data_IF_019421879769
#
_entry.id   IF_019421879769
#
_cell.length_a   1.000
_cell.length_b   1.000
_cell.length_c   1.000
_cell.angle_alpha   90.00
_cell.angle_beta   90.00
_cell.angle_gamma   90.00
#
_symmetry.space_group_name_H-M   'P 1'
#
loop_
_entity.id
_entity.type
_entity.pdbx_description
1 polymer ?
#
# COMPACT_ATOMS: atom_id res chain seq x y z
N UNK A 1 -11.35 18.92 -23.63
CA UNK A 1 -11.66 17.41 -23.06
C UNK A 1 -10.21 16.96 -24.13
N UNK A 2 -9.01 17.25 -24.09
CA UNK A 2 -8.19 16.07 -25.01
C UNK A 2 -7.90 15.00 -24.28
N UNK A 3 -8.09 13.92 -24.66
CA UNK A 3 -7.70 12.57 -23.89
C UNK A 3 -6.22 12.40 -24.53
N UNK A 4 -5.70 12.99 -23.55
CA UNK A 4 -4.18 12.25 -23.76
C UNK A 4 -4.02 10.63 -24.47
N UNK A 5 -4.29 10.13 -25.79
CA UNK A 5 -4.12 9.04 -25.90
C UNK A 5 -2.81 8.66 -26.35
N UNK A 6 -1.78 8.86 -25.73
CA UNK A 6 -0.38 8.59 -25.61
C UNK A 6 -0.22 7.25 -24.50
N UNK A 7 -0.99 6.96 -23.49
CA UNK A 7 -0.50 6.22 -22.53
C UNK A 7 -1.76 4.85 -22.55
N UNK A 8 -2.26 4.64 -23.18
CA UNK A 8 -3.72 3.69 -22.92
C UNK A 8 -3.14 2.64 -23.98
N UNK A 9 -2.98 1.44 -23.58
CA UNK A 9 -2.81 -0.09 -23.69
C UNK A 9 -3.77 -0.34 -24.96
N UNK A 10 -3.35 -0.84 -25.99
CA UNK A 10 -4.22 -1.73 -26.78
C UNK A 10 -4.80 -3.22 -26.60
N UNK A 11 -5.51 -3.33 -27.21
CA UNK A 11 -6.17 -4.87 -26.53
C UNK A 11 -6.01 -6.11 -27.03
N UNK A 12 -4.58 -6.72 -27.71
CA UNK A 12 -4.26 -7.61 -27.30
C UNK A 12 -2.45 -7.29 -26.00
N UNK A 13 -1.74 -6.37 -26.52
CA UNK A 13 -0.60 -6.15 -25.16
C UNK A 13 -1.89 -6.03 -23.80
N UNK A 14 -2.66 -5.36 -23.82
CA UNK A 14 -3.12 -4.92 -22.73
C UNK A 14 -3.85 -6.55 -21.76
N UNK A 15 -4.10 -7.34 -22.15
CA UNK A 15 -4.60 -8.95 -22.00
C UNK A 15 -2.85 -9.81 -21.46
N UNK A 16 -2.23 -9.43 -22.12
CA UNK A 16 -0.89 -10.08 -21.67
C UNK A 16 -0.59 -9.16 -20.53
N UNK A 17 -0.31 -8.04 -20.83
CA UNK A 17 0.29 -7.30 -19.31
C UNK A 17 -0.43 -7.62 -18.38
N UNK A 18 -1.89 -7.69 -18.09
CA UNK A 18 -2.36 -7.92 -16.85
C UNK A 18 -2.24 -9.21 -16.46
N UNK A 19 -2.19 -10.03 -17.60
CA UNK A 19 -2.08 -11.79 -17.26
C UNK A 19 -0.65 -11.38 -16.57
N UNK A 20 0.47 -10.93 -17.33
CA UNK A 20 2.40 -10.58 -16.98
C UNK A 20 1.85 -10.27 -14.70
N UNK A 21 1.38 -9.22 -15.13
CA UNK A 21 1.34 -8.83 -13.67
C UNK A 21 0.11 -9.46 -12.73
N UNK A 22 -0.65 -10.10 -12.97
CA UNK A 22 -1.00 -11.09 -12.15
C UNK A 22 -0.18 -12.47 -11.41
N UNK A 23 0.19 -12.67 -12.48
CA UNK A 23 1.68 -13.69 -12.13
C UNK A 23 2.57 -13.64 -11.67
N UNK A 24 3.45 -12.07 -11.67
CA UNK A 24 4.35 -11.80 -10.92
C UNK A 24 4.05 -11.40 -9.57
N UNK A 25 2.65 -10.45 -9.25
CA UNK A 25 1.95 -10.07 -8.35
C UNK A 25 2.06 -11.33 -7.27
N UNK A 26 1.46 -11.93 -7.92
CA UNK A 26 0.85 -13.51 -6.78
C UNK A 26 2.32 -14.28 -6.08
N UNK A 27 3.12 -14.10 -7.44
CA UNK A 27 4.65 -14.97 -6.71
C UNK A 27 5.84 -13.99 -6.24
N UNK A 28 5.15 -12.74 -6.54
CA UNK A 28 6.27 -11.98 -5.15
C UNK A 28 5.19 -12.17 -4.06
N UNK A 29 3.90 -11.95 -3.42
CA UNK A 29 3.42 -12.33 -2.45
C UNK A 29 3.51 -13.81 -1.91
N UNK A 30 3.43 -14.43 -2.87
CA UNK A 30 4.31 -16.05 -2.14
C UNK A 30 4.99 -16.37 -1.45
N UNK A 31 6.33 -15.15 -2.31
CA UNK A 31 7.41 -15.45 -2.07
C UNK A 31 7.97 -14.72 -0.65
N UNK A 32 6.74 -13.62 -0.34
CA UNK A 32 6.79 -12.96 1.07
C UNK A 32 6.59 -14.08 1.96
N UNK A 33 5.23 -14.54 1.95
CA UNK A 33 4.67 -15.26 2.73
C UNK A 33 5.34 -16.71 3.28
N UNK A 34 6.28 -17.14 2.04
CA UNK A 34 7.05 -18.66 2.21
C UNK A 34 8.52 -17.85 3.26
N UNK A 35 8.18 -16.87 2.77
CA UNK A 35 9.85 -16.32 3.81
C UNK A 35 9.71 -15.99 4.57
N UNK A 36 8.77 -14.98 5.07
CA UNK A 36 8.47 -15.03 6.38
C UNK A 36 8.02 -15.68 7.43
N UNK A 37 7.78 -17.16 6.52
CA UNK A 37 7.07 -18.62 7.32
C UNK A 37 8.31 -19.03 7.85
N UNK A 38 9.53 -19.13 6.49
CA UNK A 38 10.76 -19.60 6.95
C UNK A 38 11.52 -19.08 7.85
N UNK A 39 11.92 -17.73 8.16
CA UNK A 39 12.56 -16.86 8.76
C UNK A 39 11.72 -17.15 10.34
N UNK A 40 10.53 -17.31 10.44
CA UNK A 40 9.85 -17.73 11.81
C UNK A 40 10.28 -18.85 12.53
N UNK A 41 10.96 -19.48 11.68
CA UNK A 41 11.67 -21.01 12.18
C UNK A 41 12.65 -20.86 12.43
N UNK A 42 13.62 -19.65 11.52
CA UNK A 42 14.95 -19.86 12.08
C UNK A 42 15.71 -18.79 12.69
N UNK A 43 17.00 -18.35 13.16
CA UNK A 43 17.18 -17.39 14.04
C UNK A 43 17.13 -16.19 13.26
N UNK A 44 17.14 -15.07 14.50
CA UNK A 44 16.90 -13.24 13.75
C UNK A 44 18.10 -13.42 12.71
N UNK A 45 17.73 -12.45 11.71
CA UNK A 45 18.68 -11.87 10.49
C UNK A 45 20.18 -11.41 11.59
N UNK A 46 20.93 -11.99 11.75
CA UNK A 46 22.41 -11.04 12.52
C UNK A 46 23.51 -11.56 11.11
N UNK A 47 23.74 -9.97 10.98
CA UNK A 47 25.31 -9.97 10.16
C UNK A 47 26.45 -10.70 11.26
N UNK A 48 26.77 -11.52 10.45
CA UNK A 48 27.81 -12.65 11.09
C UNK A 48 29.29 -12.29 11.25
N UNK A 49 29.86 -12.18 12.35
CA UNK A 49 31.28 -11.69 12.04
C UNK A 49 31.40 -10.24 12.58
N UNK A 50 32.54 -10.07 13.28
CA UNK A 50 33.07 -8.49 13.41
C UNK A 50 33.78 -8.19 12.36
N UNK A 51 33.97 -8.64 11.06
CA UNK A 51 35.14 -8.61 10.16
C UNK A 51 34.00 -8.52 8.48
N UNK A 52 32.50 -8.90 8.57
CA UNK A 52 31.74 -8.50 7.71
C UNK A 52 31.50 -7.14 7.90
N UNK A 53 30.80 -6.62 6.91
CA UNK A 53 30.58 -4.85 6.77
C UNK A 53 29.03 -5.20 6.73
N UNK A 54 28.65 -4.45 8.29
CA UNK A 54 26.92 -4.54 8.31
C UNK A 54 27.09 -3.61 7.70
N UNK A 55 25.37 -3.70 7.54
CA UNK A 55 24.95 -2.71 6.78
C UNK A 55 24.52 -1.56 8.12
N UNK A 56 24.64 -0.41 8.12
CA UNK A 56 24.74 1.04 8.56
C UNK A 56 22.88 0.11 9.77
N UNK A 57 22.08 -0.17 8.94
CA UNK A 57 21.15 -0.34 9.67
C UNK A 57 20.33 -1.71 10.22
N UNK A 58 21.76 -2.41 10.54
CA UNK A 58 21.53 -4.34 11.19
C UNK A 58 22.21 -4.07 12.33
N UNK A 59 21.25 -5.39 13.04
CA UNK A 59 22.16 -5.47 14.35
C UNK A 59 22.76 -6.47 14.25
N UNK A 60 23.95 -6.25 15.12
CA UNK A 60 24.71 -7.24 15.32
C UNK A 60 24.11 -8.23 16.26
N UNK A 61 25.23 -9.56 16.25
CA UNK A 61 24.84 -10.91 17.27
C UNK A 61 25.37 -10.01 18.75
N UNK A 62 26.09 -9.27 18.77
CA UNK A 62 26.60 -8.72 19.86
C UNK A 62 25.39 -7.64 20.64
N UNK A 63 25.00 -6.96 19.48
CA UNK A 63 23.75 -6.04 20.08
C UNK A 63 22.03 -7.37 20.56
N UNK A 64 22.31 -8.13 19.79
CA UNK A 64 21.01 -9.16 20.56
C UNK A 64 21.11 -9.80 21.93
N UNK A 65 22.41 -10.01 22.16
CA UNK A 65 23.55 -10.78 23.36
C UNK A 65 23.23 -9.32 24.11
N UNK A 66 23.33 -8.59 24.31
CA UNK A 66 23.42 -7.15 25.33
C UNK A 66 21.86 -6.59 25.57
N UNK A 67 20.69 -6.46 24.26
CA UNK A 67 19.21 -6.86 24.64
C UNK A 67 18.72 -7.98 25.63
N UNK A 68 19.12 -8.75 25.16
CA UNK A 68 18.80 -10.08 26.13
C UNK A 68 19.81 -10.07 27.54
N UNK A 69 20.54 -9.31 28.16
CA UNK A 69 21.20 -8.88 29.27
C UNK A 69 20.17 -8.10 30.21
N UNK A 70 19.74 -6.97 29.14
CA UNK A 70 19.31 -6.03 30.04
C UNK A 70 17.68 -6.44 29.59
N UNK A 71 17.39 -7.08 29.28
CA UNK A 71 15.86 -8.29 29.67
C UNK A 71 14.83 -7.70 29.03
N UNK A 72 15.23 -7.60 27.21
CA UNK A 72 14.33 -7.29 26.32
C UNK A 72 13.83 -8.73 26.00
N UNK A 73 12.73 -9.61 25.96
CA UNK A 73 12.27 -10.48 25.64
C UNK A 73 12.65 -10.46 24.16
N UNK A 74 12.86 -12.17 23.90
CA UNK A 74 13.95 -12.53 22.06
C UNK A 74 12.48 -12.24 21.20
N UNK A 75 11.49 -12.48 21.83
CA UNK A 75 10.25 -12.99 21.35
C UNK A 75 9.48 -11.30 20.89
N UNK A 76 9.48 -10.14 21.73
CA UNK A 76 9.71 -8.99 21.22
C UNK A 76 10.57 -8.87 20.39
N UNK A 77 11.64 -8.60 20.20
CA UNK A 77 12.58 -8.43 19.29
C UNK A 77 12.22 -8.93 17.85
N UNK A 78 12.08 -10.14 17.89
CA UNK A 78 11.70 -11.32 16.81
C UNK A 78 10.24 -10.43 16.14
N UNK A 79 9.29 -10.25 17.03
CA UNK A 79 8.01 -9.69 16.33
C UNK A 79 8.11 -8.22 15.78
N UNK A 80 9.14 -7.55 16.64
CA UNK A 80 9.04 -6.20 16.39
C UNK A 80 9.62 -6.00 14.99
N UNK A 81 11.05 -6.51 14.36
CA UNK A 81 11.87 -6.65 13.22
C UNK A 81 10.98 -7.38 12.10
N UNK A 82 10.02 -8.43 12.60
CA UNK A 82 9.48 -9.02 11.29
C UNK A 82 8.05 -7.57 11.17
N UNK A 83 7.17 -7.26 11.60
CA UNK A 83 6.35 -6.04 11.75
C UNK A 83 7.07 -5.57 11.13
N UNK A 84 7.84 -4.51 11.49
CA UNK A 84 8.69 -3.50 10.42
C UNK A 84 9.03 -3.51 9.27
N UNK A 85 9.25 -5.12 8.94
CA UNK A 85 9.76 -5.46 7.43
C UNK A 85 8.43 -5.68 6.92
N UNK A 86 7.30 -6.48 7.43
CA UNK A 86 6.18 -6.54 6.47
C UNK A 86 5.15 -5.72 6.32
N UNK A 87 4.71 -4.46 7.79
CA UNK A 87 3.42 -3.70 7.19
C UNK A 87 3.93 -2.51 6.07
N UNK A 88 5.19 -2.20 5.76
CA UNK A 88 4.69 -0.91 4.69
C UNK A 88 5.40 -2.24 3.49
N UNK A 89 5.19 -3.59 3.27
CA UNK A 89 4.98 -4.07 1.88
C UNK A 89 3.46 -4.42 1.94
N UNK A 90 3.06 -5.00 3.26
CA UNK A 90 1.13 -5.15 2.85
C UNK A 90 0.47 -3.88 2.27
N UNK A 91 1.31 -2.69 2.94
CA UNK A 91 0.51 -1.58 2.49
C UNK A 91 0.72 -0.94 1.03
N UNK A 92 2.29 -1.52 0.48
CA UNK A 92 2.07 -1.25 -0.98
C UNK A 92 1.61 -2.19 -2.22
N UNK A 93 1.32 -3.47 -1.38
CA UNK A 93 1.14 -4.51 -2.03
C UNK A 93 -0.64 -3.91 -2.49
N UNK A 94 -1.40 -3.73 -1.07
CA UNK A 94 -3.15 -3.36 -1.60
C UNK A 94 -2.92 -2.09 -1.56
N UNK A 95 -2.07 -1.20 -2.04
CA UNK A 95 -1.93 0.25 -2.84
C UNK A 95 -2.10 -0.46 -4.32
N UNK A 96 -1.69 -1.53 -4.84
CA UNK A 96 -0.72 -1.56 -6.31
C UNK A 96 -2.23 -2.24 -6.61
N UNK A 97 -2.44 -3.06 -5.76
CA UNK A 97 -3.49 -3.85 -6.25
C UNK A 97 -4.46 -3.07 -6.38
N UNK A 98 -4.96 -1.79 -6.06
CA UNK A 98 -6.30 -1.26 -5.73
C UNK A 98 -6.10 -0.38 -7.23
N UNK A 99 -4.63 0.28 -7.44
CA UNK A 99 -4.23 0.82 -8.88
C UNK A 99 -4.61 0.26 -9.90
N UNK A 100 -4.08 -1.15 -9.63
CA UNK A 100 -4.10 -2.01 -11.38
C UNK A 100 -5.59 -2.45 -11.39
N UNK A 101 -6.32 -2.73 -10.69
CA UNK A 101 -8.38 -3.01 -10.67
C UNK A 101 -8.81 -1.62 -11.12
N UNK A 102 -8.34 -1.00 -11.29
CA UNK A 102 -8.54 0.47 -11.61
C UNK A 102 -8.22 1.39 -12.69
N UNK A 103 -6.69 1.06 -12.90
CA UNK A 103 -6.56 1.94 -14.42
C UNK A 103 -5.37 1.15 -14.80
N UNK A 104 -5.53 -0.49 -15.08
CA UNK A 104 -4.70 -1.50 -15.77
C UNK A 104 -4.51 -0.88 -17.42
N UNK A 105 -5.67 -0.18 -17.52
CA UNK A 105 -5.46 0.53 -19.46
C UNK A 105 -4.14 1.51 -19.43
N UNK A 106 -3.71 1.84 -18.23
CA UNK A 106 -3.17 3.09 -18.81
C UNK A 106 -1.50 2.65 -18.25
N UNK A 107 -0.52 2.38 -19.13
CA UNK A 107 0.81 1.97 -19.20
C UNK A 107 1.51 2.27 -17.61
N UNK A 108 1.44 3.37 -17.07
CA UNK A 108 1.85 4.13 -16.12
C UNK A 108 1.44 3.76 -14.65
N UNK A 109 -0.12 3.99 -14.41
CA UNK A 109 -0.65 3.46 -13.51
C UNK A 109 -0.29 1.66 -13.19
N UNK A 110 -0.06 0.97 -14.38
CA UNK A 110 0.34 -0.20 -14.47
C UNK A 110 1.68 -0.69 -13.83
N UNK A 111 2.61 -0.09 -14.61
CA UNK A 111 4.06 0.08 -14.13
C UNK A 111 4.18 0.59 -12.59
N UNK A 112 3.78 1.85 -11.98
CA UNK A 112 3.65 1.70 -10.94
C UNK A 112 2.47 0.97 -9.72
N UNK A 113 1.34 0.65 -10.20
CA UNK A 113 1.57 -0.75 -9.68
C UNK A 113 2.22 -1.58 -9.77
N UNK A 114 2.44 -2.43 -10.38
CA UNK A 114 3.98 -3.42 -10.63
C UNK A 114 4.85 -3.03 -9.77
N UNK A 115 5.25 -1.88 -9.37
CA UNK A 115 6.49 -1.27 -8.63
C UNK A 115 6.33 -2.00 -7.19
N UNK A 116 4.86 -0.87 -7.04
CA UNK A 116 4.27 -1.31 -5.58
C UNK A 116 4.24 -2.61 -5.19
N UNK A 117 3.73 -3.45 -6.12
CA UNK A 117 3.05 -4.61 -5.94
C UNK A 117 4.37 -5.77 -5.68
N UNK A 118 5.97 -5.37 -6.59
CA UNK A 118 6.73 -6.60 -6.28
C UNK A 118 7.81 -5.66 -5.20
N UNK A 119 7.62 -4.35 -5.13
CA UNK A 119 8.46 -4.25 -3.94
C UNK A 119 8.14 -4.89 -3.03
N UNK A 120 7.51 -5.99 -2.56
CA UNK A 120 7.31 -7.25 -1.58
C UNK A 120 7.98 -8.07 -1.66
N UNK A 121 9.08 -7.72 -2.75
CA UNK A 121 10.76 -8.80 -2.81
C UNK A 121 11.70 -8.45 -2.57
N UNK A 122 11.85 -7.27 -1.65
CA UNK A 122 12.90 -6.81 -1.02
C UNK A 122 13.15 -7.42 0.41
N UNK A 123 13.87 -7.40 0.51
CA UNK A 123 14.84 -8.30 1.71
C UNK A 123 14.07 -10.10 1.85
N UNK A 124 13.26 -10.27 0.85
CA UNK A 124 13.00 -12.08 0.82
C UNK A 124 14.31 -12.61 0.40
N UNK A 125 14.67 -14.13 1.45
CA UNK A 125 15.86 -14.73 1.48
C UNK A 125 15.25 -16.05 1.97
N UNK A 126 16.25 -17.01 1.92
CA UNK A 126 16.38 -18.26 1.95
C UNK A 126 15.48 -19.28 1.30
N UNK A 127 14.82 -19.04 0.15
CA UNK A 127 13.83 -19.94 -0.67
C UNK A 127 14.87 -20.76 -1.68
N UNK A 128 16.19 -21.19 -1.30
CA UNK A 128 16.90 -21.79 -2.24
C UNK A 128 17.01 -21.83 -3.83
N UNK A 129 16.37 -22.19 -4.53
CA UNK A 129 16.61 -22.24 -5.95
C UNK A 129 15.04 -20.90 -6.57
N UNK A 130 14.35 -20.95 -5.84
CA UNK A 130 13.66 -19.90 -6.23
C UNK A 130 13.86 -18.47 -5.93
N UNK A 131 14.80 -18.05 -5.18
CA UNK A 131 15.79 -16.98 -5.06
C UNK A 131 16.09 -16.03 -6.50
N UNK A 132 16.39 -16.88 -7.45
CA UNK A 132 16.77 -16.46 -8.97
C UNK A 132 15.11 -15.98 -9.03
N UNK A 133 14.13 -16.09 -9.09
CA UNK A 133 12.64 -15.86 -9.41
C UNK A 133 12.55 -14.44 -9.03
N UNK A 134 13.06 -14.57 -7.28
CA UNK A 134 12.56 -13.59 -6.34
C UNK A 134 13.46 -12.07 -6.93
N UNK A 135 14.73 -12.53 -7.40
CA UNK A 135 15.77 -11.16 -7.92
C UNK A 135 15.41 -11.00 -9.01
N UNK A 136 14.33 -11.86 -10.06
CA UNK A 136 14.21 -11.38 -11.04
C UNK A 136 13.15 -10.45 -10.92
N UNK A 137 12.14 -10.58 -9.92
CA UNK A 137 11.27 -10.10 -9.52
C UNK A 137 12.01 -8.59 -9.53
N UNK A 138 12.27 -8.54 -8.28
CA UNK A 138 12.94 -7.21 -7.95
C UNK A 138 13.71 -6.60 -8.86
N UNK A 139 14.42 -6.87 -9.63
CA UNK A 139 14.90 -5.99 -10.60
C UNK A 139 14.06 -5.56 -11.75
N UNK A 140 12.65 -6.25 -11.58
CA UNK A 140 11.81 -5.41 -12.37
C UNK A 140 10.91 -4.56 -11.36
N UNK A 141 10.70 -4.58 -10.63
CA UNK A 141 10.61 -3.69 -9.41
C UNK A 141 11.41 -2.45 -9.11
N UNK A 142 12.75 -2.83 -9.08
CA UNK A 142 14.07 -1.01 -9.31
C UNK A 142 13.58 -0.73 -10.76
N UNK A 143 13.60 -1.48 -11.57
CA UNK A 143 13.66 -0.84 -13.03
C UNK A 143 12.26 0.58 -13.22
N UNK A 144 10.67 -0.28 -12.70
CA UNK A 144 10.49 0.39 -12.76
C UNK A 144 9.81 1.66 -11.86
N UNK A 145 10.96 1.36 -10.38
CA UNK A 145 11.52 2.67 -9.39
C UNK A 145 11.88 3.64 -10.13
N UNK A 146 13.40 3.35 -10.81
CA UNK A 146 14.62 4.46 -11.14
C UNK A 146 13.64 5.37 -12.89
N UNK A 147 12.83 4.42 -13.20
CA UNK A 147 12.24 4.89 -14.51
C UNK A 147 10.96 5.89 -14.27
N UNK A 148 10.46 5.69 -13.27
CA UNK A 148 9.29 6.65 -12.95
C UNK A 148 9.04 7.90 -12.17
N UNK A 149 10.54 8.61 -11.94
CA UNK A 149 10.72 10.07 -11.65
C UNK A 149 10.92 10.84 -13.25
N UNK A 150 10.83 9.99 -14.00
CA UNK A 150 11.41 10.66 -15.43
C UNK A 150 10.45 10.83 -16.45
N UNK A 151 9.58 9.64 -16.65
CA UNK A 151 8.29 9.05 -17.24
C UNK A 151 7.08 10.03 -16.54
N UNK A 152 6.52 9.56 -14.97
CA UNK A 152 5.82 9.97 -14.81
C UNK A 152 5.65 11.57 -14.63
N UNK A 153 4.34 12.17 -15.33
CA UNK A 153 2.99 11.68 -15.33
C UNK A 153 2.49 11.03 -16.26
N UNK A 154 3.35 11.42 -17.35
CA UNK A 154 2.58 11.36 -18.74
C UNK A 154 3.33 10.44 -20.04
N UNK A 155 4.35 10.00 -19.55
CA UNK A 155 4.53 8.51 -20.13
C UNK A 155 6.18 9.33 -20.92
N UNK A 156 6.51 10.79 -21.13
CA UNK A 156 7.75 11.01 -21.82
C UNK A 156 9.13 11.43 -21.10
N UNK A 157 10.15 10.95 -21.42
CA UNK A 157 11.56 11.43 -20.59
C UNK A 157 11.54 12.85 -20.86
N UNK A 158 11.49 13.20 -19.66
CA UNK A 158 11.47 15.28 -19.77
C UNK A 158 12.60 15.24 -18.54
N UNK A 159 13.53 15.93 -18.69
CA UNK A 159 14.28 16.54 -20.25
C UNK A 159 14.46 15.05 -21.14
N UNK A 160 14.24 15.45 -22.43
CA UNK A 160 14.66 14.48 -23.40
C UNK A 160 16.38 13.67 -23.58
N UNK A 161 16.62 14.42 -22.66
CA UNK A 161 18.53 14.13 -22.91
C UNK A 161 18.59 13.08 -21.80
N UNK A 162 17.77 12.96 -20.46
CA UNK A 162 17.78 11.92 -19.27
C UNK A 162 16.84 10.76 -20.06
N UNK A 163 16.95 10.01 -21.01
CA UNK A 163 16.89 9.16 -21.81
C UNK A 163 18.13 8.20 -22.27
N UNK A 164 19.17 8.94 -22.58
CA UNK A 164 20.16 8.65 -22.61
C UNK A 164 21.08 7.98 -21.87
N UNK A 165 20.73 9.15 -20.64
CA UNK A 165 22.10 9.11 -19.14
C UNK A 165 21.19 7.55 -18.08
N UNK A 166 19.94 7.62 -18.34
CA UNK A 166 18.96 6.87 -17.40
C UNK A 166 19.67 5.21 -17.60
N UNK A 167 19.69 4.91 -18.73
CA UNK A 167 20.09 3.07 -19.40
C UNK A 167 21.54 3.06 -18.36
N UNK A 168 22.26 3.86 -18.71
CA UNK A 168 23.74 3.57 -18.15
C UNK A 168 24.38 3.78 -16.81
N UNK A 169 23.57 4.00 -15.95
CA UNK A 169 23.51 4.34 -14.79
C UNK A 169 22.71 3.42 -14.19
N UNK A 170 21.55 2.95 -14.38
CA UNK A 170 20.90 1.59 -14.10
C UNK A 170 21.60 0.22 -14.51
N UNK A 171 22.07 0.05 -15.83
CA UNK A 171 23.14 -0.92 -15.64
C UNK A 171 24.34 -0.78 -14.56
N UNK A 172 24.73 0.51 -14.44
CA UNK A 172 25.76 0.05 -13.17
C UNK A 172 25.35 -0.36 -11.92
N UNK A 173 23.78 0.85 -11.77
CA UNK A 173 23.16 0.33 -10.67
C UNK A 173 22.98 -0.95 -10.24
N UNK A 174 22.45 -2.02 -10.96
CA UNK A 174 22.45 -3.27 -11.28
C UNK A 174 23.40 -4.14 -11.29
N UNK A 175 24.60 -3.95 -11.96
CA UNK A 175 25.80 -4.85 -12.09
C UNK A 175 26.54 -4.66 -10.64
N UNK A 176 26.79 -3.45 -9.96
CA UNK A 176 27.12 -3.32 -8.36
C UNK A 176 26.34 -4.40 -7.43
N UNK A 177 24.74 -4.13 -7.88
CA UNK A 177 23.89 -4.80 -6.56
C UNK A 177 24.37 -6.35 -7.31
N UNK A 178 24.11 -7.04 -8.65
CA UNK A 178 24.45 -8.16 -8.97
C UNK A 178 25.89 -9.04 -8.20
N UNK A 179 26.85 -7.76 -8.31
CA UNK A 179 27.98 -8.40 -8.22
C UNK A 179 28.27 -9.37 -6.68
N UNK A 180 27.72 -8.45 -5.62
CA UNK A 180 27.55 -8.62 -4.58
C UNK A 180 26.78 -9.98 -4.78
N UNK A 181 25.84 -10.07 -5.22
CA UNK A 181 24.90 -11.65 -5.13
C UNK A 181 25.56 -12.48 -5.09
N UNK A 182 26.98 -12.37 -6.80
CA UNK A 182 27.81 -13.42 -7.43
C UNK A 182 28.80 -13.93 -6.58
N UNK A 183 29.02 -13.40 -4.95
CA UNK A 183 30.00 -13.26 -4.44
C UNK A 183 31.20 -13.16 -4.94
N UNK A 184 31.42 -12.12 -5.91
CA UNK A 184 32.60 -11.44 -6.57
C UNK A 184 33.29 -10.82 -5.30
N UNK A 185 34.88 -10.91 -5.06
CA UNK A 185 35.31 -10.41 -4.00
C UNK A 185 35.66 -8.77 -4.26
N UNK A 186 34.91 -7.62 -4.08
CA UNK A 186 35.19 -6.53 -4.34
C UNK A 186 35.57 -6.27 -3.04
N UNK A 187 36.10 -5.05 -3.01
CA UNK A 187 36.76 -4.17 -1.56
C UNK A 187 35.38 -3.62 -1.09
N UNK A 188 34.68 -3.82 -0.14
CA UNK A 188 34.27 -3.11 0.95
C UNK A 188 33.94 -1.41 0.49
N UNK A 189 35.01 -0.94 0.46
CA UNK A 189 35.27 0.68 0.50
C UNK A 189 34.98 0.80 -0.52
N UNK A 190 35.27 0.49 -1.94
CA UNK A 190 35.18 0.48 -3.16
C UNK A 190 33.49 0.88 -3.67
N UNK A 191 32.83 -0.96 -3.38
CA UNK A 191 32.02 -1.14 -3.34
C UNK A 191 30.64 -0.17 -2.75
N UNK A 192 31.34 0.55 -1.27
CA UNK A 192 30.50 1.45 -0.14
C UNK A 192 30.51 2.84 -1.25
N UNK A 193 31.71 2.93 -1.89
CA UNK A 193 31.79 4.56 -2.97
C UNK A 193 31.26 4.47 -4.20
N UNK A 194 31.24 3.14 -4.54
CA UNK A 194 30.18 3.12 -5.93
C UNK A 194 28.91 2.85 -5.46
N UNK A 195 28.20 2.63 -4.40
CA UNK A 195 26.73 2.09 -3.94
C UNK A 195 26.30 3.72 -4.04
N UNK A 196 27.37 4.46 -3.10
CA UNK A 196 26.81 6.12 -2.78
C UNK A 196 27.03 6.86 -3.72
N UNK A 197 27.84 6.48 -4.71
CA UNK A 197 28.24 7.34 -5.93
C UNK A 197 26.95 7.50 -6.73
N UNK A 198 26.50 6.09 -7.38
CA UNK A 198 25.15 5.81 -7.96
C UNK A 198 24.21 6.62 -7.50
N UNK A 199 23.61 5.86 -6.54
CA UNK A 199 22.60 6.73 -5.39
C UNK A 199 22.53 8.26 -5.33
N UNK A 200 23.82 9.09 -5.26
CA UNK A 200 23.58 10.34 -5.20
C UNK A 200 23.47 11.06 -6.59
N UNK A 201 24.07 10.16 -7.59
CA UNK A 201 23.86 10.43 -9.32
C UNK A 201 22.10 10.37 -9.53
N UNK A 202 21.71 8.97 -8.90
CA UNK A 202 20.19 8.83 -9.07
C UNK A 202 19.34 10.10 -8.06
N UNK A 203 20.00 10.46 -7.15
CA UNK A 203 18.92 11.63 -6.45
C UNK A 203 18.94 12.91 -7.06
N UNK A 204 20.17 13.47 -7.38
CA UNK A 204 20.69 14.77 -8.10
C UNK A 204 19.87 14.21 -10.03
N UNK A 205 19.95 13.05 -10.59
CA UNK A 205 19.20 13.02 -11.89
C UNK A 205 18.01 13.28 -12.02
N UNK A 206 17.24 12.70 -10.81
CA UNK A 206 15.43 12.18 -10.18
C UNK A 206 15.47 13.94 -9.76
N UNK A 207 16.00 14.38 -9.28
CA UNK A 207 15.70 15.89 -8.50
C UNK A 207 15.18 16.81 -9.45
N UNK A 208 16.85 17.00 -10.61
CA UNK A 208 17.03 17.70 -11.93
C UNK A 208 15.79 17.78 -12.92
N UNK A 209 15.34 16.05 -13.13
CA UNK A 209 14.36 16.20 -14.39
C UNK A 209 12.46 16.64 -13.43
N UNK A 210 12.86 16.53 -12.22
CA UNK A 210 11.42 16.44 -11.57
C UNK A 210 11.15 18.31 -11.46
N UNK A 211 12.27 19.03 -10.82
CA UNK A 211 12.50 20.58 -11.11
C UNK A 211 12.31 20.59 -12.56
N UNK A 212 13.10 20.26 -13.24
CA UNK A 212 13.02 20.94 -15.02
C UNK A 212 11.34 20.95 -15.33
N UNK A 213 10.80 19.95 -14.81
CA UNK A 213 9.24 19.33 -15.65
C UNK A 213 8.39 19.92 -14.77
N UNK A 214 8.70 20.33 -13.30
CA UNK A 214 7.52 21.67 -12.96
C UNK A 214 7.68 22.49 -13.03
N UNK A 215 9.10 23.19 -13.33
CA UNK A 215 9.60 24.92 -13.68
C UNK A 215 8.68 25.15 -15.21
N UNK A 216 8.70 24.38 -15.57
CA UNK A 216 8.96 24.26 -17.22
C UNK A 216 7.92 23.89 -18.24
N UNK A 217 7.11 22.61 -18.02
CA UNK A 217 6.36 21.88 -18.63
C UNK A 217 5.17 21.68 -18.16
N UNK A 218 4.86 21.15 -17.19
CA UNK A 218 3.74 21.04 -16.21
C UNK A 218 2.79 22.17 -15.68
N UNK A 219 1.40 21.68 -16.05
CA UNK A 219 0.48 21.92 -15.52
C UNK A 219 -0.18 22.34 -14.11
N UNK A 220 -0.91 23.16 -13.83
CA UNK A 220 -1.24 23.54 -12.34
C UNK A 220 -1.67 22.39 -11.50
N UNK A 221 -2.05 21.37 -12.03
CA UNK A 221 -2.82 19.98 -11.61
C UNK A 221 -1.81 18.93 -11.77
N UNK A 222 -1.35 18.73 -13.10
CA UNK A 222 0.07 18.09 -12.81
C UNK A 222 1.38 18.37 -11.76
N UNK A 223 1.25 19.33 -12.02
CA UNK A 223 2.65 19.86 -10.43
C UNK A 223 2.24 19.62 -9.26
N UNK A 224 0.71 19.65 -8.90
CA UNK A 224 0.42 19.23 -7.55
C UNK A 224 0.89 16.85 -7.33
N UNK A 225 0.07 16.63 -8.53
CA UNK A 225 0.13 15.54 -8.41
C UNK A 225 1.71 14.62 -8.80
N UNK A 226 2.93 15.72 -9.58
CA UNK A 226 4.16 15.21 -9.54
C UNK A 226 4.63 15.65 -7.69
N UNK A 227 4.81 16.64 -7.59
CA UNK A 227 4.89 16.92 -5.72
C UNK A 227 4.68 15.72 -5.03
N UNK A 228 3.44 15.40 -5.16
CA UNK A 228 3.21 14.25 -4.14
C UNK A 228 3.87 12.74 -4.09
N UNK A 229 3.78 12.71 -5.48
CA UNK A 229 4.48 11.16 -5.76
C UNK A 229 6.25 11.41 -5.80
N UNK A 230 6.50 12.35 -6.05
CA UNK A 230 8.03 12.57 -5.93
C UNK A 230 8.31 13.12 -4.30
N UNK A 231 7.63 13.40 -3.53
CA UNK A 231 7.56 13.68 -2.08
C UNK A 231 7.83 11.85 -1.32
N UNK A 232 7.06 11.54 -2.21
CA UNK A 232 6.65 9.84 -1.89
C UNK A 232 8.48 8.99 -2.40
N UNK A 233 9.10 9.62 -3.30
CA UNK A 233 10.04 8.48 -3.95
C UNK A 233 11.41 9.39 -3.31
N UNK A 234 11.00 10.61 -3.42
CA UNK A 234 12.58 10.88 -2.76
C UNK A 234 12.63 11.43 -1.49
N UNK A 235 11.60 11.91 -0.87
CA UNK A 235 11.46 11.55 0.64
C UNK A 235 12.13 10.88 1.70
N UNK A 236 12.16 9.09 1.39
CA UNK A 236 12.53 8.42 1.42
C UNK A 236 14.19 8.95 1.54
N UNK A 237 14.68 9.06 0.51
CA UNK A 237 16.02 8.98 0.39
C UNK A 237 16.81 10.34 1.07
N UNK A 238 15.84 11.63 1.32
CA UNK A 238 16.00 12.39 2.48
C UNK A 238 16.34 12.30 3.78
N UNK A 239 14.99 10.83 4.33
CA UNK A 239 14.60 10.98 5.66
C UNK A 239 16.47 9.54 5.90
N UNK A 240 16.50 9.04 5.02
CA UNK A 240 17.83 7.82 5.04
C UNK A 240 19.65 8.54 5.47
N UNK A 241 19.30 9.70 4.48
CA UNK A 241 20.49 10.17 4.53
C UNK A 241 21.39 10.51 5.99
N UNK A 242 20.67 11.00 7.33
CA UNK A 242 20.75 11.35 8.49
C UNK A 242 21.46 9.96 9.08
N UNK A 243 19.83 9.26 8.92
CA UNK A 243 20.63 7.84 9.50
C UNK A 243 21.61 7.20 9.06
N UNK A 244 22.23 7.12 7.56
CA UNK A 244 23.76 6.58 7.48
C UNK A 244 24.70 7.32 7.81
N UNK A 245 24.57 8.82 8.48
CA UNK A 245 25.65 9.79 8.87
C UNK A 245 25.24 9.26 10.66
N UNK A 246 23.84 9.54 11.16
CA UNK A 246 24.13 8.61 12.69
C UNK A 246 24.82 7.23 12.49
N UNK A 247 24.59 6.44 12.02
CA UNK A 247 25.33 4.81 11.85
C UNK A 247 26.99 4.86 12.24
N UNK A 248 27.49 6.28 11.88
CA UNK A 248 28.51 6.94 11.58
C UNK A 248 29.42 6.75 13.50
N UNK A 249 28.33 7.53 14.07
CA UNK A 249 28.28 7.94 15.33
C UNK A 249 28.17 6.68 16.27
N UNK A 250 27.40 5.88 16.24
CA UNK A 250 26.54 4.44 16.63
C UNK A 250 27.67 3.51 15.89
N UNK A 251 28.50 3.03 15.57
CA UNK A 251 29.29 2.25 14.72
C UNK A 251 28.47 0.79 14.99
N UNK A 252 28.54 -0.27 13.58
CA UNK A 252 27.73 -1.68 14.06
C UNK A 252 28.89 -2.14 14.91
N UNK A 253 30.21 -2.15 15.23
CA UNK A 253 31.31 -2.60 15.46
C UNK A 253 31.51 -2.37 17.18
N UNK A 254 30.65 -1.28 17.81
CA UNK A 254 30.81 -1.03 19.14
C UNK A 254 29.32 -1.11 19.66
N UNK A 255 28.81 -2.29 19.94
CA UNK A 255 27.69 -2.36 20.95
C UNK A 255 27.25 -1.66 22.01
N UNK A 256 26.41 -1.12 22.05
CA UNK A 256 26.10 0.07 23.09
C UNK A 256 24.30 -0.55 23.33
N UNK A 257 24.13 0.31 24.40
CA UNK A 257 22.68 0.56 25.07
C UNK A 257 21.87 1.51 25.22
N UNK A 258 22.76 2.41 24.05
CA UNK A 258 22.14 3.67 23.52
C UNK A 258 21.75 3.44 22.12
N UNK A 259 23.01 2.47 21.21
CA UNK A 259 22.78 2.15 20.04
C UNK A 259 21.34 1.55 19.79
N UNK A 260 20.87 0.55 20.86
CA UNK A 260 20.28 -0.80 20.97
C UNK A 260 18.83 0.41 20.90
N UNK A 261 18.61 1.29 22.04
CA UNK A 261 17.68 2.68 21.98
C UNK A 261 17.74 3.13 20.97
N UNK A 262 18.62 3.63 19.87
CA UNK A 262 18.43 4.33 18.73
C UNK A 262 18.06 3.98 17.76
N UNK A 263 17.97 2.59 17.53
CA UNK A 263 17.15 1.80 16.54
C UNK A 263 15.85 1.33 16.85
N UNK A 264 15.80 0.95 18.12
CA UNK A 264 14.29 0.65 18.55
C UNK A 264 13.48 1.69 18.38
N UNK A 265 14.04 3.22 19.36
CA UNK A 265 12.97 4.30 19.66
C UNK A 265 12.82 5.03 17.73
N UNK A 266 13.90 5.24 16.72
CA UNK A 266 14.23 6.68 16.30
C UNK A 266 14.31 5.67 14.94
N UNK A 267 15.33 4.67 14.70
CA UNK A 267 15.47 4.18 13.28
C UNK A 267 14.24 3.36 12.45
N UNK A 268 14.28 2.31 13.42
CA UNK A 268 13.08 1.16 13.04
C UNK A 268 12.00 1.78 12.22
N UNK A 269 11.37 2.93 13.63
CA UNK A 269 9.97 3.75 13.16
C UNK A 269 9.83 4.58 12.31
N UNK A 270 10.91 4.96 12.51
CA UNK A 270 11.11 6.64 10.72
C UNK A 270 11.90 5.57 9.63
N UNK A 271 12.09 4.51 9.61
CA UNK A 271 12.34 3.53 8.45
C UNK A 271 10.90 2.97 7.93
N UNK A 272 10.19 2.49 8.55
CA UNK A 272 9.01 2.17 8.99
C UNK A 272 7.67 3.36 8.23
N UNK A 273 7.95 4.33 8.81
CA UNK A 273 7.42 5.97 8.11
C UNK A 273 7.95 6.46 7.02
N UNK A 274 8.81 6.10 6.43
CA UNK A 274 9.81 6.65 5.05
C UNK A 274 9.37 5.86 4.10
N UNK A 275 9.11 4.11 4.24
CA UNK A 275 8.60 3.83 3.36
C UNK A 275 7.09 3.86 3.40
N UNK A 276 6.45 4.26 4.06
CA UNK A 276 4.94 4.40 4.36
C UNK A 276 4.52 5.84 3.57
N UNK A 277 5.71 6.82 3.38
CA UNK A 277 5.77 8.32 2.66
C UNK A 277 5.34 7.62 1.27
N UNK A 278 5.64 7.16 0.52
CA UNK A 278 6.07 6.67 -0.58
C UNK A 278 4.20 6.27 -0.49
N UNK A 279 3.88 5.29 -0.55
CA UNK A 279 2.50 4.49 -0.35
C UNK A 279 1.74 5.97 -0.08
N UNK A 280 1.92 6.60 0.95
CA UNK A 280 1.06 7.92 1.31
C UNK A 280 0.69 9.26 0.02
N UNK A 281 2.17 9.45 -0.11
CA UNK A 281 2.64 10.48 -1.92
C UNK A 281 1.54 9.81 -2.61
N UNK A 282 1.67 8.82 -3.46
CA UNK A 282 0.56 8.59 -4.21
C UNK A 282 -0.32 8.18 -3.95
N UNK A 283 -0.68 7.29 -2.91
CA UNK A 283 -2.18 7.45 -2.76
C UNK A 283 -3.04 9.21 -2.28
N UNK A 284 -2.40 10.14 -1.98
CA UNK A 284 -2.77 11.36 -1.83
C UNK A 284 -2.98 12.27 -3.15
N UNK A 285 -1.97 11.72 -4.15
CA UNK A 285 -2.04 12.13 -5.75
C UNK A 285 -3.29 11.60 -6.39
N UNK A 286 -3.53 10.07 -6.01
CA UNK A 286 -4.60 9.67 -5.78
C UNK A 286 -5.97 10.31 -5.90
N UNK A 287 -6.46 10.55 -4.48
CA UNK A 287 -7.38 11.19 -4.00
C UNK A 287 -7.42 12.58 -3.93
N UNK A 288 -6.29 13.46 -3.46
CA UNK A 288 -6.61 14.83 -3.61
C UNK A 288 -6.48 15.68 -4.85
N UNK A 289 -6.06 15.14 -6.17
CA UNK A 289 -5.88 15.40 -7.24
C UNK A 289 -6.16 14.11 -8.19
N UNK A 290 -6.86 13.44 -7.74
CA UNK A 290 -7.29 12.44 -9.07
C UNK A 290 -6.73 12.28 -10.20
N UNK A 291 -5.57 11.92 -9.68
CA UNK A 291 -4.84 11.04 -10.76
C UNK A 291 -5.38 10.01 -11.20
N UNK A 292 -5.55 10.22 -12.53
CA UNK A 292 -5.99 9.14 -13.13
C UNK A 292 -7.95 8.98 -13.22
N UNK A 293 -8.56 9.95 -12.57
CA UNK A 293 -9.84 10.45 -12.79
C UNK A 293 -10.41 9.12 -11.91
N UNK A 294 -9.82 8.42 -10.62
CA UNK A 294 -10.61 7.29 -10.25
C UNK A 294 -11.64 7.57 -9.11
N UNK A 295 -11.58 9.29 -9.07
CA UNK A 295 -12.59 9.72 -8.40
C UNK A 295 -13.89 9.41 -7.30
N UNK A 296 -14.52 8.43 -8.39
CA UNK A 296 -15.96 8.70 -8.44
C UNK A 296 -16.53 6.90 -7.61
N UNK A 297 -15.55 6.22 -8.05
CA UNK A 297 -15.61 4.64 -7.81
C UNK A 297 -14.88 4.20 -6.84
N UNK A 298 -13.52 4.83 -6.21
CA UNK A 298 -13.02 5.08 -4.93
C UNK A 298 -13.76 5.31 -4.18
N UNK A 299 -14.94 6.54 -3.69
CA UNK A 299 -15.82 7.00 -2.65
C UNK A 299 -16.61 5.62 -2.17
N UNK A 300 -16.82 4.75 -3.47
CA UNK A 300 -18.28 3.92 -3.31
C UNK A 300 -17.44 2.34 -3.22
N UNK A 301 -15.95 2.06 -3.16
CA UNK A 301 -15.18 0.74 -2.87
C UNK A 301 -14.67 1.14 -1.35
N UNK A 302 -14.31 2.47 -1.23
CA UNK A 302 -13.53 2.71 -0.07
C UNK A 302 -14.81 2.66 1.27
N UNK A 303 -15.80 3.23 0.97
CA UNK A 303 -17.21 3.22 1.69
C UNK A 303 -17.84 1.48 2.01
N UNK A 304 -17.72 0.84 1.05
CA UNK A 304 -18.15 -0.40 1.05
C UNK A 304 -16.75 -1.22 1.71
N UNK A 305 -15.74 -1.22 1.66
CA UNK A 305 -14.86 -1.54 2.57
C UNK A 305 -14.48 -1.70 3.85
N UNK A 306 -14.85 -0.17 4.27
CA UNK A 306 -14.83 0.34 5.02
C UNK A 306 -15.67 -0.02 6.15
N UNK A 307 -16.90 0.20 5.45
CA UNK A 307 -18.32 -0.85 5.49
C UNK A 307 -17.89 -2.38 6.07
N UNK A 308 -17.65 -3.11 4.82
CA UNK A 308 -17.50 -4.44 5.84
C UNK A 308 -16.26 -4.85 6.57
N UNK A 309 -15.25 -3.95 6.13
CA UNK A 309 -13.68 -4.04 7.58
C UNK A 309 -14.50 -3.64 9.03
N UNK A 310 -15.88 -2.49 9.50
CA UNK A 310 -16.00 -2.07 10.28
C UNK A 310 -17.06 -3.44 10.62
N UNK A 311 -18.03 -4.18 10.23
CA UNK A 311 -18.76 -5.24 10.26
C UNK A 311 -17.98 -6.58 10.71
N UNK A 312 -16.41 -6.40 10.17
CA UNK A 312 -16.02 -7.68 9.90
C UNK A 312 -15.26 -7.26 11.40
N UNK A 313 -14.88 -5.84 12.11
CA UNK A 313 -14.42 -5.89 13.37
C UNK A 313 -15.37 -6.20 14.56
N UNK A 314 -16.29 -5.44 14.44
CA UNK A 314 -17.57 -5.76 15.03
C UNK A 314 -17.41 -7.24 15.22
N UNK A 315 -17.84 -8.20 14.39
CA UNK A 315 -18.33 -9.63 13.64
C UNK A 315 -16.95 -10.16 15.29
N UNK A 316 -15.76 -10.14 14.53
CA UNK A 316 -14.67 -10.57 15.23
C UNK A 316 -14.14 -10.23 16.96
N UNK A 317 -14.51 -8.99 17.56
CA UNK A 317 -14.51 -8.36 18.78
C UNK A 317 -15.65 -8.70 18.84
N UNK A 318 -16.77 -8.63 18.62
CA UNK A 318 -17.91 -9.32 19.50
C UNK A 318 -17.81 -10.96 19.74
N UNK A 319 -17.51 -11.79 19.10
CA UNK A 319 -16.69 -13.12 19.70
C UNK A 319 -15.99 -13.52 20.52
N UNK A 320 -15.14 -12.88 20.54
CA UNK A 320 -13.85 -12.46 21.02
C UNK A 320 -14.52 -12.30 22.75
N UNK A 321 -15.33 -10.88 22.49
CA UNK A 321 -15.63 -10.54 23.80
C UNK A 321 -16.82 -11.60 24.42
N UNK A 322 -17.47 -11.92 23.81
CA UNK A 322 -18.38 -12.42 24.44
C UNK A 322 -17.52 -13.99 25.04
N UNK A 323 -16.70 -14.19 24.10
CA UNK A 323 -15.74 -15.83 24.39
C UNK A 323 -15.09 -15.39 26.02
N UNK A 324 -14.98 -14.18 25.95
CA UNK A 324 -13.79 -14.19 27.05
C UNK A 324 -14.90 -13.66 28.40
N UNK A 325 -15.85 -12.92 28.02
CA UNK A 325 -16.99 -13.20 29.18
C UNK A 325 -17.77 -14.32 29.56
N UNK A 326 -18.17 -15.07 29.06
CA UNK A 326 -18.37 -16.57 29.13
C UNK A 326 -17.53 -17.21 29.92
N UNK A 327 -16.30 -17.26 29.27
CA UNK A 327 -15.33 -18.06 30.46
C UNK A 327 -14.87 -17.22 31.38
N UNK A 328 -15.11 -15.70 31.99
CA UNK A 328 -15.25 -15.27 33.28
C UNK A 328 -16.49 -15.94 34.04
N UNK A 329 -17.28 -16.27 33.38
CA UNK A 329 -18.28 -16.40 34.18
C UNK A 329 -18.62 -17.57 34.55
N UNK A 330 -18.30 -18.59 33.75
CA UNK A 330 -18.65 -20.37 33.97
C UNK A 330 -17.05 -20.66 34.50
N UNK A 331 -16.14 -20.23 34.55
CA UNK A 331 -14.99 -20.78 34.92
C UNK A 331 -14.05 -21.96 34.32
N UNK A 332 -12.66 -22.09 33.70
CA UNK A 332 -12.60 -22.92 33.20
C UNK A 332 -13.05 -24.39 33.79
N UNK A 333 -13.65 -25.26 33.44
CA UNK A 333 -13.91 -26.76 32.92
C UNK A 333 -14.60 -27.41 32.30
N UNK A 334 -15.40 -26.97 31.51
CA UNK A 334 -16.20 -27.76 30.45
C UNK A 334 -16.16 -27.77 29.32
N UNK A 335 -15.90 -28.75 28.59
CA UNK A 335 -16.29 -29.03 27.12
C UNK A 335 -17.40 -28.29 26.48
N UNK A 336 -18.77 -28.74 27.31
CA UNK A 336 -19.70 -28.68 26.86
C UNK A 336 -19.70 -27.11 27.17
N UNK A 337 -19.46 -26.56 28.21
CA UNK A 337 -19.69 -24.89 28.54
C UNK A 337 -19.18 -24.48 27.14
N UNK A 338 -18.08 -24.76 26.33
CA UNK A 338 -17.11 -23.90 25.14
C UNK A 338 -18.05 -24.44 24.02
N UNK A 339 -18.64 -25.32 23.76
CA UNK A 339 -19.72 -25.84 22.77
C UNK A 339 -20.88 -25.07 22.62
N UNK A 340 -21.77 -24.74 24.20
CA UNK A 340 -22.88 -23.82 24.40
C UNK A 340 -22.73 -22.35 23.74
N UNK A 341 -21.50 -21.94 24.75
CA UNK A 341 -21.15 -20.98 24.52
C UNK A 341 -20.32 -20.52 22.68
N UNK A 342 -20.47 -21.64 22.23
CA UNK A 342 -20.05 -21.15 20.56
C UNK A 342 -21.62 -21.40 19.86
N UNK A 343 -22.61 -21.74 20.15
CA UNK A 343 -23.58 -21.89 19.77
C UNK A 343 -24.70 -20.54 20.30
N UNK A 344 -24.54 -20.43 21.67
CA UNK A 344 -25.24 -18.70 21.85
C UNK A 344 -24.61 -17.71 20.99
N UNK A 345 -23.21 -17.83 20.95
CA UNK A 345 -22.58 -16.94 20.48
C UNK A 345 -22.73 -16.67 18.86
N UNK A 346 -22.91 -18.09 18.29
CA UNK A 346 -23.15 -18.06 16.24
C UNK A 346 -24.90 -17.66 16.08
N UNK A 347 -25.97 -17.71 17.57
CA UNK A 347 -27.52 -17.47 17.37
C UNK A 347 -27.21 -15.82 17.71
N UNK A 348 -26.87 -15.14 18.68
CA UNK A 348 -26.63 -13.59 18.97
C UNK A 348 -26.32 -13.09 17.59
N UNK A 349 -25.55 -13.41 16.85
CA UNK A 349 -24.35 -12.96 16.13
C UNK A 349 -25.62 -12.50 14.61
N UNK A 350 -26.61 -13.33 13.83
CA UNK A 350 -27.70 -12.51 13.25
C UNK A 350 -28.15 -11.64 13.46
N UNK A 351 -28.92 -11.41 14.47
CA UNK A 351 -29.89 -10.13 14.52
C UNK A 351 -28.63 -8.91 15.12
N UNK A 352 -27.69 -8.89 15.71
CA UNK A 352 -26.00 -8.00 15.98
C UNK A 352 -26.57 -7.57 15.05
N UNK A 353 -25.60 -8.78 13.67
CA UNK A 353 -25.22 -8.14 12.64
C UNK A 353 -26.35 -7.31 11.70
N UNK A 354 -27.62 -7.51 11.33
CA UNK A 354 -28.54 -6.72 11.15
C UNK A 354 -28.59 -5.62 11.33
N UNK A 355 -28.84 -5.15 12.55
CA UNK A 355 -28.85 -3.72 13.25
C UNK A 355 -27.58 -3.24 13.22
N UNK A 356 -26.60 -3.86 13.10
CA UNK A 356 -25.15 -2.70 12.36
C UNK A 356 -25.60 -1.92 10.82
N UNK A 357 -25.79 -3.45 10.24
CA UNK A 357 -26.27 -3.38 8.72
C UNK A 357 -26.88 -1.49 8.55
N UNK A 358 -27.98 -2.15 9.29
CA UNK A 358 -29.52 -1.23 9.18
C UNK A 358 -28.94 0.09 9.57
N UNK A 359 -28.39 0.02 10.72
CA UNK A 359 -27.62 1.66 11.04
C UNK A 359 -26.75 2.54 10.52
N UNK A 360 -25.70 1.70 9.69
CA UNK A 360 -24.98 2.40 8.73
C UNK A 360 -25.45 2.65 7.56
N UNK A 361 -26.47 1.34 6.80
CA UNK A 361 -26.94 1.97 5.69
C UNK A 361 -28.01 3.09 5.50
N UNK A 362 -28.62 3.17 7.06
CA UNK A 362 -29.56 4.71 7.19
C UNK A 362 -28.50 5.35 7.59
N UNK A 363 -27.23 5.69 8.21
CA UNK A 363 -26.44 6.87 8.03
C UNK A 363 -25.63 7.63 6.92
N UNK A 364 -25.15 6.17 6.18
CA UNK A 364 -24.41 6.42 4.93
C UNK A 364 -25.28 6.67 4.00
N UNK A 365 -26.21 5.68 3.50
CA UNK A 365 -26.87 5.87 2.10
C UNK A 365 -28.19 6.52 2.19
N UNK A 366 -28.93 7.70 3.42
CA UNK A 366 -29.93 8.25 3.97
C UNK A 366 -30.19 8.77 2.38
N UNK A 367 -29.54 9.44 1.66
CA UNK A 367 -30.14 9.60 0.19
C UNK A 367 -31.17 8.37 -0.74
N UNK A 368 -30.71 7.31 -1.11
CA UNK A 368 -30.99 6.05 -1.03
C UNK A 368 -31.98 5.36 -0.95
N UNK A 369 -31.54 5.35 0.89
CA UNK A 369 -33.00 4.61 1.55
C UNK A 369 -34.51 5.68 1.78
N UNK A 370 -34.15 6.50 1.63
CA UNK A 370 -34.74 7.70 1.60
C UNK A 370 -35.99 7.90 0.10
N UNK A 371 -34.87 7.94 -0.81
CA UNK A 371 -35.77 7.76 -2.40
C UNK A 371 -36.33 6.17 -2.15
N UNK A 372 -35.99 5.36 -1.92
CA UNK A 372 -36.56 3.65 -2.32
C UNK A 372 -37.74 3.92 -1.27
N UNK A 373 -38.25 4.81 -0.18
CA UNK A 373 -39.01 4.99 1.06
C UNK A 373 -40.39 5.48 0.66
N UNK A 374 -39.58 7.04 0.19
CA UNK A 374 -40.41 7.64 -0.63
C UNK A 374 -41.24 7.25 -2.09
N UNK A 375 -40.60 6.56 -2.87
CA UNK A 375 -41.03 5.84 -3.87
C UNK A 375 -42.01 4.86 -3.79
N UNK A 376 -41.59 3.86 -2.76
CA UNK A 376 -42.76 2.89 -1.99
C UNK A 376 -43.73 3.61 -1.23
N UNK A 377 -43.67 4.97 -1.03
CA UNK A 377 -44.91 5.31 -0.22
C UNK A 377 -46.37 5.91 -1.30
N UNK A 378 -45.43 6.45 -2.61
CA UNK A 378 -45.60 7.06 -3.74
C UNK A 378 -45.98 6.44 -4.48
N UNK A 379 -45.85 4.94 -4.73
CA UNK A 379 -46.11 3.83 -5.32
C UNK A 379 -47.64 3.02 -4.84
N UNK A 380 -47.64 3.43 -3.02
CA UNK A 380 -49.05 2.77 -2.43
C UNK A 380 -50.00 4.13 -2.33
N UNK A 381 -49.52 5.28 -2.35
CA UNK A 381 -50.44 6.62 -2.64
C UNK A 381 -51.27 6.66 -4.16
N UNK A 382 -50.27 6.11 -5.19
CA UNK A 382 -50.59 6.16 -6.73
C UNK A 382 -51.65 5.37 -6.74
N UNK A 383 -51.76 4.50 -6.12
CA UNK A 383 -52.79 3.11 -6.06
C UNK A 383 -53.66 3.38 -5.80
N UNK A 384 -54.32 4.58 -4.55
CA UNK A 384 -55.63 4.69 -4.40
C UNK A 384 -56.00 6.10 -4.97
N UNK A 385 -55.02 6.72 -5.71
CA UNK A 385 -55.31 8.32 -6.22
C UNK A 385 -56.20 8.30 -7.79
N UNK A 386 -57.27 8.67 -8.03
CA UNK A 386 -57.95 8.55 -9.08
C UNK A 386 -57.42 9.83 -10.03
N UNK A 387 -57.21 11.13 -9.60
CA UNK A 387 -56.87 12.25 -10.01
C UNK A 387 -55.43 12.36 -10.50
N UNK A 388 -55.13 12.27 -12.10
CA UNK A 388 -54.62 12.02 -13.06
C UNK A 388 -53.21 13.54 -12.13
N UNK A 389 -54.17 14.58 -12.12
CA UNK A 389 -53.55 16.30 -11.84
C UNK A 389 -52.82 16.14 -10.25
N UNK A 390 -53.24 15.29 -9.43
CA UNK A 390 -52.46 15.54 -8.02
C UNK A 390 -51.30 14.20 -8.34
N UNK A 391 -51.93 13.50 -9.13
CA UNK A 391 -50.90 12.39 -9.02
C UNK A 391 -49.52 12.77 -9.63
N UNK A 392 -49.24 13.70 -10.63
CA UNK A 392 -48.28 14.48 -11.48
C UNK A 392 -47.53 15.49 -10.35
N UNK A 393 -48.49 16.22 -9.94
CA UNK A 393 -48.04 17.45 -8.55
C UNK A 393 -46.96 16.43 -7.95
N UNK A 394 -48.01 15.58 -7.09
CA UNK A 394 -46.89 14.51 -6.11
C UNK A 394 -45.63 13.87 -6.81
N UNK A 395 -45.70 14.02 -7.88
CA UNK A 395 -44.45 12.44 -8.42
C UNK A 395 -43.35 13.77 -8.77
N UNK A 396 -43.73 15.08 -9.10
CA UNK A 396 -42.85 15.67 -8.91
C UNK A 396 -42.08 16.36 -7.94
N UNK A 397 -42.83 16.84 -6.91
CA UNK A 397 -42.88 16.72 -5.31
C UNK A 397 -41.52 15.87 -4.55
N UNK A 398 -41.86 14.60 -4.92
CA UNK A 398 -41.30 13.77 -4.74
C UNK A 398 -39.47 13.66 -5.06
N UNK A 399 -40.04 13.48 -6.73
CA UNK A 399 -38.48 13.92 -7.31
C UNK A 399 -37.76 14.88 -6.94
N UNK A 400 -38.29 16.18 -7.06
CA UNK A 400 -37.54 17.50 -6.32
C UNK A 400 -36.99 16.94 -4.75
N UNK A 401 -37.74 17.05 -4.13
CA UNK A 401 -37.27 16.27 -2.74
C UNK A 401 -36.17 15.32 -2.59
N UNK A 402 -36.57 14.17 -3.24
CA UNK A 402 -35.63 13.30 -3.45
C UNK A 402 -34.13 12.89 -4.17
N UNK A 403 -34.74 14.11 -5.42
CA UNK A 403 -32.86 14.23 -6.55
C UNK A 403 -32.49 15.68 -6.12
N UNK A 404 -33.14 16.64 -5.49
CA UNK A 404 -32.74 17.63 -6.19
C UNK A 404 -32.32 18.51 -7.17
N UNK A 405 -32.60 17.84 -8.24
CA UNK A 405 -32.11 17.97 -10.01
C UNK A 405 -32.57 19.75 -10.08
N UNK A 406 -31.79 20.17 -10.96
CA UNK A 406 -31.91 21.48 -11.72
C UNK A 406 -32.85 21.62 -12.43
N UNK A 407 -33.56 21.16 -13.37
CA UNK A 407 -34.86 20.73 -13.61
C UNK A 407 -35.19 19.54 -13.50
N UNK A 408 -36.81 19.89 -14.03
CA UNK A 408 -37.77 18.32 -13.73
C UNK A 408 -38.80 18.85 -14.71
N UNK A 409 -39.44 17.57 -15.92
CA UNK A 409 -40.25 18.21 -16.74
C UNK A 409 -40.91 17.24 -16.63
N UNK A 410 -42.24 16.84 -16.89
CA UNK A 410 -42.89 15.45 -17.11
C UNK A 410 -43.59 15.87 -18.42
N UNK A 411 -43.96 14.72 -19.18
CA UNK A 411 -44.54 14.91 -20.47
C UNK A 411 -45.33 13.46 -20.36
N UNK A 412 -47.09 13.97 -20.69
CA UNK A 412 -48.09 12.92 -20.40
C UNK A 412 -48.53 12.89 -21.90
N UNK A 413 -48.57 11.60 -22.15
CA UNK A 413 -48.94 10.95 -23.46
C UNK A 413 -50.47 10.76 -23.34
N UNK A 414 -51.03 11.87 -24.31
CA UNK A 414 -52.40 12.13 -24.36
C UNK A 414 -52.80 10.90 -24.93
#
# INVERSE_FOLDING_TARGET
>A
MISNSSTILRQPWLNGARAAWVAMSVAALVALIVSTLISSREQLPTCATPNASCAPWSLSQEDIALAQRSGLPHELMYYALGASSVLPKLVFFVVGVIIFWRKSDDWIALMLSLMLTLFVTEGVQNLGAFMSVVNILYLVASVAYYLLPFVFPNGSFVPRWTRWMVPPLMIISIAVQSLNTLGVPVDDTLFGLVLAGTGISWFLLAGYAVIYRYARISTAMERQQTKWVMVGILGPIIVFIPFTIISLVFPPSQPSLGRLAFYFLISMPVGVLSYLLLAAGIGFAIFRYRLYDIDIIIRRTLVYTALTATLALVYFGSVVLLQQLLRAVTGQASELAIIVSTFAIAALFNPLRKRVQDTIDSRFYRRKYDAARVLAEFAATARDEVELGKLTTRLVEVVNETMQPSHVSLWLKK
#
